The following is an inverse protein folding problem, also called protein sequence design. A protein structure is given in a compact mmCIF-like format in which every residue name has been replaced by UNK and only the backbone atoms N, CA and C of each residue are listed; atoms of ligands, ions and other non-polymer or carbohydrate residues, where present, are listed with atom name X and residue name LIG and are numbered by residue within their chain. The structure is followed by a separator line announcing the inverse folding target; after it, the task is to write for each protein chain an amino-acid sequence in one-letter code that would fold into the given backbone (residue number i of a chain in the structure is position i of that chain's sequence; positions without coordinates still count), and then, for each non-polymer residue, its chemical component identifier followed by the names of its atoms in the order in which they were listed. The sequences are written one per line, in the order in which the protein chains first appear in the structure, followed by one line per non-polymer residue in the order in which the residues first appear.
data_IF_146881936723
#
_entry.id   IF_146881936723
#
_cell.length_a   1.000
_cell.length_b   1.000
_cell.length_c   1.000
_cell.angle_alpha   90.00
_cell.angle_beta   90.00
_cell.angle_gamma   90.00
#
_symmetry.space_group_name_H-M   'P 1'
#
loop_
_entity.id
_entity.type
_entity.pdbx_description
1 polymer ?
#
# COMPACT_ATOMS: atom_id res chain seq x y z
N UNK A 1 26.18 -27.16 -11.37
CA UNK A 1 27.19 -26.72 -11.84
C UNK A 1 28.18 -25.68 -11.30
N UNK A 2 28.97 -25.57 -10.89
CA UNK A 2 30.16 -25.31 -9.91
C UNK A 2 30.24 -23.72 -10.54
N UNK A 3 29.31 -22.48 -10.39
CA UNK A 3 30.00 -21.39 -10.92
C UNK A 3 31.10 -20.82 -10.36
N UNK A 4 31.76 -20.48 -11.16
CA UNK A 4 33.34 -19.97 -10.60
C UNK A 4 33.12 -18.57 -10.03
N UNK A 5 33.72 -18.44 -8.86
CA UNK A 5 32.93 -16.87 -7.80
C UNK A 5 34.13 -16.10 -8.78
N UNK A 6 35.39 -16.11 -9.51
CA UNK A 6 36.53 -15.15 -9.97
C UNK A 6 35.37 -14.63 -11.37
N UNK A 7 34.25 -15.09 -11.87
CA UNK A 7 33.59 -14.84 -12.97
C UNK A 7 33.53 -13.49 -12.98
N UNK A 8 33.12 -12.82 -11.33
CA UNK A 8 32.27 -11.74 -11.31
C UNK A 8 33.62 -10.38 -11.27
N UNK A 9 34.67 -11.15 -11.01
CA UNK A 9 36.11 -9.87 -11.46
C UNK A 9 36.36 -9.29 -12.48
N UNK A 10 35.63 -10.18 -13.42
CA UNK A 10 35.27 -9.38 -15.25
C UNK A 10 34.47 -8.88 -15.25
N UNK A 11 33.35 -8.68 -14.69
CA UNK A 11 32.35 -8.11 -14.97
C UNK A 11 32.23 -6.55 -14.68
N UNK A 12 33.00 -5.77 -15.54
CA UNK A 12 32.59 -3.90 -15.18
C UNK A 12 31.36 -3.36 -15.54
N UNK A 13 30.94 -2.79 -14.16
CA UNK A 13 29.33 -2.25 -13.81
C UNK A 13 29.58 -1.11 -15.24
N UNK A 14 28.67 -0.73 -16.20
CA UNK A 14 28.88 -0.48 -16.84
C UNK A 14 27.71 1.08 -16.30
N UNK A 15 28.16 2.31 -16.13
CA UNK A 15 27.19 3.32 -16.21
C UNK A 15 26.19 3.81 -16.62
N UNK A 16 25.81 3.45 -17.58
CA UNK A 16 25.11 3.56 -18.75
C UNK A 16 24.06 2.54 -18.06
N UNK A 17 24.19 1.58 -17.40
CA UNK A 17 23.39 0.45 -17.22
C UNK A 17 22.36 0.74 -15.91
N UNK A 18 23.68 1.40 -14.65
CA UNK A 18 23.22 2.43 -13.99
C UNK A 18 22.26 3.00 -13.83
N UNK A 19 22.56 4.12 -14.62
CA UNK A 19 21.60 5.36 -15.04
C UNK A 19 20.51 5.13 -15.44
N UNK A 20 20.10 4.08 -16.89
CA UNK A 20 18.87 3.13 -17.11
C UNK A 20 18.34 2.67 -15.35
N UNK A 21 18.53 2.62 -14.67
CA UNK A 21 18.03 1.65 -13.54
C UNK A 21 17.71 2.68 -12.79
N UNK A 22 18.26 3.85 -12.15
CA UNK A 22 17.50 4.84 -11.77
C UNK A 22 17.06 5.59 -12.29
N UNK A 23 16.86 6.00 -13.70
CA UNK A 23 15.75 6.64 -14.56
C UNK A 23 14.80 5.24 -14.65
N UNK A 24 15.01 4.37 -14.57
CA UNK A 24 13.69 3.38 -14.56
C UNK A 24 12.88 3.56 -13.26
N UNK A 25 13.03 3.64 -12.10
CA UNK A 25 12.91 3.35 -10.86
C UNK A 25 12.18 5.39 -10.50
N UNK A 26 12.71 6.13 -11.07
CA UNK A 26 12.38 7.45 -10.85
C UNK A 26 11.28 7.37 -11.96
N UNK A 27 10.91 6.59 -13.19
CA UNK A 27 10.13 7.09 -13.88
C UNK A 27 8.45 5.98 -13.36
N UNK A 28 9.26 5.06 -12.45
CA UNK A 28 7.96 3.93 -12.37
C UNK A 28 7.84 4.95 -10.77
N UNK A 29 8.00 5.51 -10.25
CA UNK A 29 7.51 6.12 -9.10
C UNK A 29 7.15 7.28 -8.99
N UNK A 30 7.17 8.06 -10.44
CA UNK A 30 6.77 9.53 -11.15
C UNK A 30 7.38 10.43 -10.34
N UNK A 31 8.54 10.40 -9.89
CA UNK A 31 9.59 11.57 -9.78
C UNK A 31 9.90 12.09 -10.87
N UNK A 32 8.73 12.91 -11.43
CA UNK A 32 9.34 14.13 -12.99
C UNK A 32 10.41 15.06 -12.62
N UNK A 33 10.38 15.66 -11.72
CA UNK A 33 11.14 17.06 -11.52
C UNK A 33 12.89 16.31 -11.13
N UNK A 34 12.91 15.20 -10.99
CA UNK A 34 13.87 14.24 -10.61
C UNK A 34 14.79 13.66 -12.03
N UNK A 35 13.42 13.26 -12.49
CA UNK A 35 14.05 12.69 -13.99
C UNK A 35 14.27 13.62 -14.74
N UNK A 36 13.69 15.02 -14.64
CA UNK A 36 14.48 16.22 -15.63
C UNK A 36 15.39 16.53 -15.73
N UNK A 37 16.25 16.62 -14.22
CA UNK A 37 17.05 17.03 -13.70
C UNK A 37 18.10 15.84 -14.33
N UNK A 38 18.31 14.62 -13.27
CA UNK A 38 18.71 13.64 -14.01
C UNK A 38 18.92 13.30 -15.66
N UNK A 39 18.30 13.08 -16.07
CA UNK A 39 18.55 13.35 -17.69
C UNK A 39 19.27 14.20 -18.15
N UNK A 40 19.41 15.41 -17.54
CA UNK A 40 20.18 16.68 -18.00
C UNK A 40 21.25 16.56 -17.71
N UNK A 41 21.97 15.50 -16.49
CA UNK A 41 23.02 14.96 -16.02
C UNK A 41 24.26 14.21 -16.57
N UNK A 42 22.74 13.42 -17.02
CA UNK A 42 23.55 12.29 -17.54
C UNK A 42 23.68 12.25 -19.28
N UNK A 43 22.53 12.68 -19.57
CA UNK A 43 22.67 13.11 -21.66
C UNK A 43 22.21 11.61 -21.74
N UNK A 44 21.22 11.20 -21.25
CA UNK A 44 20.33 10.28 -21.48
C UNK A 44 18.80 10.95 -22.12
N UNK A 45 18.20 9.95 -23.21
CA UNK A 45 17.52 10.24 -24.00
C UNK A 45 16.62 9.32 -23.50
N UNK A 46 15.22 10.15 -23.05
CA UNK A 46 14.07 9.57 -22.44
C UNK A 46 12.91 9.88 -23.69
N UNK A 47 11.77 8.86 -24.02
CA UNK A 47 10.61 9.20 -24.75
C UNK A 47 9.69 10.17 -24.11
N UNK A 48 9.03 10.97 -24.98
CA UNK A 48 7.65 11.57 -24.70
C UNK A 48 6.64 10.80 -24.06
N UNK A 49 6.38 9.90 -24.53
CA UNK A 49 5.35 9.34 -24.35
C UNK A 49 5.40 8.53 -22.77
N UNK A 50 6.43 8.15 -22.54
CA UNK A 50 7.12 8.20 -20.97
C UNK A 50 6.99 8.60 -20.04
N UNK A 51 6.99 10.44 -20.68
CA UNK A 51 6.62 11.49 -19.62
C UNK A 51 5.16 11.65 -19.42
N UNK A 52 4.31 11.73 -20.49
CA UNK A 52 3.03 11.92 -20.19
C UNK A 52 2.36 10.88 -19.44
N UNK A 53 2.64 9.58 -19.90
CA UNK A 53 1.77 8.24 -19.19
C UNK A 53 2.61 8.84 -17.25
N UNK A 54 3.99 8.99 -16.94
CA UNK A 54 4.16 9.23 -15.40
C UNK A 54 3.15 10.63 -14.90
N UNK A 55 3.11 11.74 -15.76
CA UNK A 55 2.14 12.87 -15.20
C UNK A 55 0.78 12.76 -15.19
N UNK A 56 0.42 11.34 -15.61
CA UNK A 56 -1.35 10.98 -15.52
C UNK A 56 -1.03 10.06 -14.26
N UNK A 57 0.02 9.23 -14.06
CA UNK A 57 0.32 8.48 -12.86
C UNK A 57 0.44 9.56 -11.47
N UNK A 58 1.12 10.28 -11.86
CA UNK A 58 1.60 11.07 -10.34
C UNK A 58 0.53 12.16 -10.26
N UNK A 59 -0.59 12.24 -10.78
CA UNK A 59 -1.73 12.70 -10.70
C UNK A 59 -2.90 11.95 -10.15
N UNK A 60 -2.92 10.76 -10.38
CA UNK A 60 -3.83 9.57 -9.41
C UNK A 60 -3.12 9.39 -8.43
N UNK A 61 -1.75 9.35 -8.15
CA UNK A 61 -1.19 9.16 -6.81
C UNK A 61 -1.02 10.19 -5.82
N UNK A 62 -1.18 11.15 -6.07
CA UNK A 62 -1.00 12.32 -5.61
C UNK A 62 -2.35 12.41 -4.55
N UNK A 63 -3.67 12.20 -5.63
CA UNK A 63 -5.33 12.08 -4.94
C UNK A 63 -5.22 11.20 -4.25
N UNK A 64 -5.13 9.80 -4.84
CA UNK A 64 -5.18 8.87 -3.10
C UNK A 64 -4.26 8.91 -2.09
N UNK A 65 -3.05 9.74 -2.28
CA UNK A 65 -2.72 10.14 -1.24
C UNK A 65 -3.06 11.18 -0.47
N UNK A 66 -3.48 12.45 -0.80
CA UNK A 66 -3.93 13.12 -0.32
C UNK A 66 -5.07 12.72 0.42
N UNK A 67 -5.99 12.15 0.11
CA UNK A 67 -7.08 11.45 0.79
C UNK A 67 -8.23 11.77 -0.31
N UNK A 68 -8.04 12.57 -1.73
CA UNK A 68 -9.35 12.43 -2.51
C UNK A 68 -8.92 11.87 -3.57
N UNK A 69 -9.56 10.36 -2.37
CA UNK A 69 -10.06 9.57 -3.55
C UNK A 69 -11.24 8.91 -4.87
N UNK A 70 -12.24 9.95 -4.26
CA UNK A 70 -13.44 10.32 -5.17
C UNK A 70 -12.51 10.47 -6.62
N UNK A 71 -11.47 11.75 -6.80
CA UNK A 71 -10.79 12.12 -7.66
C UNK A 71 -9.61 10.76 -8.61
N UNK A 72 -9.20 10.32 -7.66
CA UNK A 72 -8.75 9.06 -7.94
C UNK A 72 -8.98 7.89 -8.53
N UNK A 73 -9.99 7.72 -8.26
CA UNK A 73 -10.92 6.88 -9.05
C UNK A 73 -11.71 7.14 -10.12
N UNK A 74 -11.82 8.44 -10.57
CA UNK A 74 -12.58 8.87 -11.87
C UNK A 74 -10.92 9.15 -12.78
N UNK A 75 -9.69 9.11 -12.30
CA UNK A 75 -8.63 9.57 -13.39
C UNK A 75 -7.98 8.15 -13.45
N UNK A 76 -8.37 6.82 -12.94
CA UNK A 76 -7.93 5.86 -12.98
C UNK A 76 -8.69 4.77 -14.04
N UNK A 77 -9.95 5.06 -13.60
CA UNK A 77 -11.20 4.63 -14.66
C UNK A 77 -10.91 5.29 -16.18
N UNK A 78 -10.31 6.62 -16.42
CA UNK A 78 -9.92 7.58 -17.70
C UNK A 78 -8.67 6.90 -17.82
N UNK A 79 -7.30 6.34 -16.98
CA UNK A 79 -6.52 6.17 -17.55
C UNK A 79 -5.98 4.32 -17.86
N UNK A 80 -6.97 3.83 -16.88
CA UNK A 80 -6.71 2.20 -17.36
C UNK A 80 -8.54 1.71 -16.66
N UNK A 81 -9.01 1.52 -17.81
CA UNK A 81 -10.46 0.83 -18.05
C UNK A 81 -10.64 -0.05 -17.04
N UNK A 82 -11.41 -0.64 -16.54
CA UNK A 82 -12.05 -1.96 -16.03
C UNK A 82 -10.95 -2.62 -14.85
N UNK A 83 -10.15 -1.84 -14.50
CA UNK A 83 -8.85 -2.25 -13.59
C UNK A 83 -9.20 -2.51 -12.54
N UNK A 84 -10.58 -1.34 -12.09
CA UNK A 84 -10.89 -1.72 -10.46
C UNK A 84 -11.84 -2.94 -10.54
N UNK A 85 -12.55 -2.91 -11.72
CA UNK A 85 -13.62 -4.45 -12.00
C UNK A 85 -12.44 -5.49 -11.85
N UNK A 86 -11.01 -5.75 -12.45
CA UNK A 86 -10.68 -6.73 -12.78
C UNK A 86 -9.60 -7.04 -11.18
N UNK A 87 -9.66 -5.79 -10.56
CA UNK A 87 -8.80 -5.85 -9.06
C UNK A 87 -9.85 -5.67 -8.09
N UNK A 88 -10.88 -6.31 -7.44
CA UNK A 88 -11.28 -6.56 -6.88
C UNK A 88 -10.60 -5.84 -4.89
N UNK A 89 -9.62 -6.41 -4.95
CA UNK A 89 -8.78 -6.05 -3.82
C UNK A 89 -8.12 -4.50 -3.69
N UNK A 90 -7.99 -4.10 -5.09
CA UNK A 90 -7.55 -2.57 -4.89
C UNK A 90 -8.55 -1.72 -4.73
N UNK A 91 -9.92 -2.08 -5.70
CA UNK A 91 -10.80 -1.83 -5.40
C UNK A 91 -11.65 -1.31 -4.12
N UNK A 92 -11.48 -2.48 -3.34
CA UNK A 92 -11.76 -2.96 -2.08
C UNK A 92 -10.94 -1.78 -1.04
N UNK A 93 -9.90 -1.23 -1.18
CA UNK A 93 -8.92 -0.38 -1.01
C UNK A 93 -8.79 0.78 -1.06
N UNK A 94 -9.21 1.28 -2.30
CA UNK A 94 -9.59 2.90 -2.02
C UNK A 94 -10.95 3.35 -2.09
N UNK A 95 -12.30 2.42 -2.05
CA UNK A 95 -13.39 2.49 -1.59
C UNK A 95 -13.05 2.61 0.51
N UNK A 96 -12.20 2.06 1.02
CA UNK A 96 -11.87 1.60 2.32
C UNK A 96 -11.14 3.56 2.09
N UNK A 97 -10.44 3.65 2.00
CA UNK A 97 -9.96 5.50 2.09
C UNK A 97 -10.83 6.12 1.62
N UNK A 98 -11.69 6.42 0.77
CA UNK A 98 -12.92 7.10 1.18
C UNK A 98 -13.88 7.15 2.08
N UNK A 99 -14.20 5.75 2.72
CA UNK A 99 -14.60 5.59 3.72
C UNK A 99 -14.33 6.25 4.78
N UNK A 100 -12.47 5.99 5.18
CA UNK A 100 -11.80 6.68 5.98
C UNK A 100 -11.73 8.07 6.16
N UNK A 101 -11.99 8.82 5.13
CA UNK A 101 -11.75 10.31 5.01
C UNK A 101 -12.80 10.92 5.07
N UNK A 102 -14.03 10.33 4.93
CA UNK A 102 -15.48 10.41 5.76
C UNK A 102 -15.65 10.36 7.43
N UNK A 103 -15.24 9.30 7.79
CA UNK A 103 -14.98 9.19 9.07
C UNK A 103 -14.12 10.25 10.04
N UNK A 104 -13.16 10.42 9.47
CA UNK A 104 -12.09 11.67 9.92
C UNK A 104 -12.40 13.04 9.60
N UNK A 105 -13.49 13.72 8.24
CA UNK A 105 -14.18 14.88 8.22
C UNK A 105 -15.64 14.71 9.35
N UNK A 106 -15.68 13.85 9.98
CA UNK A 106 -16.68 13.71 11.07
C UNK A 106 -18.11 13.57 10.67
N UNK A 107 -18.15 13.13 9.09
CA UNK A 107 -19.14 13.14 8.27
C UNK A 107 -19.78 11.47 8.35
N UNK A 108 -20.49 10.90 9.94
CA UNK A 108 -20.74 9.55 9.99
C UNK A 108 -22.21 9.39 9.46
N UNK A 109 -22.47 10.28 8.59
CA UNK A 109 -23.96 10.00 7.70
C UNK A 109 -23.63 9.58 6.84
N UNK A 110 -22.83 10.37 6.04
CA UNK A 110 -22.43 10.07 4.55
C UNK A 110 -21.38 8.92 4.61
N UNK A 111 -20.59 8.48 5.89
CA UNK A 111 -19.87 7.48 5.90
C UNK A 111 -20.26 6.15 5.91
N UNK A 112 -21.78 5.95 6.56
CA UNK A 112 -22.39 5.30 6.92
C UNK A 112 -23.34 4.75 5.46
N UNK A 113 -23.87 6.00 4.74
CA UNK A 113 -24.28 5.68 3.45
C UNK A 113 -23.34 5.20 2.24
N UNK A 114 -22.39 5.23 2.42
CA UNK A 114 -21.59 5.10 1.62
C UNK A 114 -20.99 3.77 1.73
N UNK A 115 -20.37 3.50 3.42
CA UNK A 115 -20.20 2.06 3.14
C UNK A 115 -21.82 1.20 2.69
N UNK A 116 -23.18 1.10 3.31
CA UNK A 116 -23.96 0.79 3.10
C UNK A 116 -24.39 0.47 1.48
N UNK A 117 -23.76 1.24 0.56
CA UNK A 117 -23.78 1.22 -0.89
C UNK A 117 -22.75 0.97 -1.30
N UNK A 118 -21.62 0.60 -1.38
CA UNK A 118 -20.27 0.39 -2.03
C UNK A 118 -19.37 -1.02 -0.93
N UNK A 119 -19.39 -0.70 0.16
CA UNK A 119 -18.99 -1.81 0.90
C UNK A 119 -19.80 -3.25 1.49
N UNK A 120 -20.77 -3.17 1.24
CA UNK A 120 -22.03 -4.19 1.17
C UNK A 120 -21.83 -5.60 0.59
N UNK A 121 -21.09 -5.46 -0.53
CA UNK A 121 -20.67 -6.66 -1.82
C UNK A 121 -19.70 -7.46 -0.85
N UNK A 122 -18.81 -6.17 -0.69
CA UNK A 122 -17.28 -7.20 0.11
C UNK A 122 -17.71 -8.04 1.67
N UNK A 123 -18.77 -7.53 2.08
CA UNK A 123 -18.94 -7.47 3.41
C UNK A 123 -19.64 -9.41 3.11
N UNK A 124 -19.79 -9.67 1.81
CA UNK A 124 -20.19 -11.12 1.79
C UNK A 124 -19.26 -12.46 1.62
N UNK A 125 -18.00 -11.44 1.47
CA UNK A 125 -16.54 -12.39 1.31
C UNK A 125 -15.37 -12.13 2.50
N UNK A 126 -15.63 -13.57 2.95
CA UNK A 126 -14.66 -13.62 4.29
C UNK A 126 -14.11 -13.00 3.94
N UNK A 127 -12.82 -12.96 3.08
CA UNK A 127 -11.05 -12.39 3.06
C UNK A 127 -11.53 -10.91 3.67
N UNK A 128 -12.58 -9.98 3.13
CA UNK A 128 -12.55 -8.57 3.13
C UNK A 128 -13.41 -8.41 5.10
N UNK A 129 -14.34 -9.43 5.32
CA UNK A 129 -15.20 -8.84 6.79
C UNK A 129 -14.02 -8.65 7.90
N UNK A 130 -12.92 -8.98 7.90
CA UNK A 130 -11.84 -8.67 9.45
C UNK A 130 -11.50 -7.56 9.13
N UNK A 131 -11.13 -6.50 7.77
CA UNK A 131 -10.60 -5.82 7.05
C UNK A 131 -11.91 -4.88 7.39
N UNK A 132 -12.66 -5.00 7.15
CA UNK A 132 -14.13 -4.23 7.03
C UNK A 132 -14.92 -3.89 8.74
N UNK A 133 -14.70 -4.51 9.36
CA UNK A 133 -14.77 -4.92 11.02
C UNK A 133 -13.52 -3.72 11.43
N UNK A 134 -12.51 -3.63 11.03
CA UNK A 134 -11.65 -2.84 11.68
C UNK A 134 -12.33 -1.36 11.24
N UNK A 135 -12.57 -1.27 10.05
CA UNK A 135 -12.91 0.01 9.54
C UNK A 135 -14.19 0.72 10.15
N UNK A 136 -14.73 -0.21 10.54
CA UNK A 136 -16.29 0.01 11.14
C UNK A 136 -15.90 0.73 12.44
N UNK A 137 -15.28 -0.46 13.55
CA UNK A 137 -14.73 0.11 14.73
C UNK A 137 -14.68 1.69 14.72
N UNK A 138 -13.91 2.60 14.31
CA UNK A 138 -14.11 3.54 13.38
C UNK A 138 -14.64 5.14 13.84
N UNK A 139 -15.80 4.54 13.50
CA UNK A 139 -17.54 4.99 13.99
C UNK A 139 -17.98 4.94 15.39
N UNK A 140 -17.22 4.19 16.07
CA UNK A 140 -17.45 3.88 17.73
C UNK A 140 -16.76 5.29 18.65
N UNK A 141 -15.95 5.72 17.39
CA UNK A 141 -15.12 6.88 18.15
C UNK A 141 -15.80 8.48 18.12
N UNK A 142 -16.01 8.94 18.80
CA UNK A 142 -16.07 10.76 18.92
C UNK A 142 -14.62 11.60 17.89
N UNK A 143 -13.70 10.20 18.72
CA UNK A 143 -12.03 10.78 18.13
C UNK A 143 -11.54 9.25 16.76
N UNK A 144 -11.75 9.57 15.99
CA UNK A 144 -11.31 8.10 15.35
C UNK A 144 -9.42 7.92 15.55
N UNK A 145 -9.02 8.91 15.93
CA UNK A 145 -7.00 8.94 16.74
C UNK A 145 -7.19 8.22 17.41
N UNK A 146 -8.38 8.06 18.43
CA UNK A 146 -8.21 7.30 20.06
C UNK A 146 -8.18 5.69 19.96
N UNK A 147 -9.02 5.70 18.63
CA UNK A 147 -9.44 4.31 18.08
C UNK A 147 -7.96 3.05 18.23
N UNK A 148 -8.48 1.83 18.75
CA UNK A 148 -7.31 0.96 18.27
C UNK A 148 -7.14 0.67 16.68
N UNK A 149 -7.80 1.25 16.02
CA UNK A 149 -7.80 1.33 14.68
C UNK A 149 -7.03 2.61 14.08
N UNK A 150 -6.59 3.11 15.25
CA UNK A 150 -5.75 4.79 14.41
C UNK A 150 -5.16 4.32 13.30
N UNK A 151 -4.08 3.39 12.92
CA UNK A 151 -3.23 3.33 12.51
C UNK A 151 -3.79 3.26 10.82
N UNK A 152 -5.06 2.94 10.30
CA UNK A 152 -5.82 3.17 8.93
C UNK A 152 -6.12 4.22 8.50
N UNK A 153 -5.87 5.31 9.56
CA UNK A 153 -6.24 6.97 9.16
C UNK A 153 -4.52 7.23 8.91
N UNK A 154 -3.57 6.58 9.13
CA UNK A 154 -2.37 7.10 8.77
C UNK A 154 -1.55 7.21 7.45
N UNK A 155 -1.04 8.29 7.15
CA UNK A 155 -0.36 8.62 6.06
C UNK A 155 0.41 7.56 5.88
N UNK A 156 0.99 6.74 6.06
CA UNK A 156 1.51 5.54 5.94
C UNK A 156 0.70 4.49 4.86
N UNK A 157 -0.52 4.29 5.76
CA UNK A 157 -2.06 3.58 5.18
C UNK A 157 -1.82 4.05 3.60
N UNK A 158 -2.33 5.43 3.54
CA UNK A 158 -2.72 6.32 2.13
C UNK A 158 -1.52 5.89 1.26
N UNK A 159 -0.38 5.98 1.68
CA UNK A 159 0.59 5.76 1.15
C UNK A 159 0.67 4.65 0.23
N UNK A 160 0.40 3.17 1.52
CA UNK A 160 0.22 1.62 0.99
C UNK A 160 -0.62 1.73 -0.34
N UNK A 161 -1.59 2.38 0.09
CA UNK A 161 -2.40 2.18 -1.08
C UNK A 161 -2.45 2.57 -2.30
N UNK A 162 -1.94 4.25 -2.24
CA UNK A 162 -1.64 4.86 -3.31
C UNK A 162 -0.17 4.38 -4.45
N UNK A 163 0.94 3.42 -3.58
CA UNK A 163 1.70 2.56 -4.39
C UNK A 163 0.84 1.65 -5.07
N UNK A 164 0.23 0.61 -4.46
CA UNK A 164 -0.72 -0.59 -5.01
C UNK A 164 -1.21 0.17 -5.92
N UNK A 165 -1.79 0.70 -6.05
CA UNK A 165 -2.92 1.72 -7.11
C UNK A 165 -1.63 1.63 -8.42
N UNK A 166 -0.46 2.57 -8.28
CA UNK A 166 0.56 2.90 -9.39
C UNK A 166 0.73 1.89 -9.99
N UNK A 167 1.45 0.63 -9.12
CA UNK A 167 1.96 -0.39 -9.29
C UNK A 167 0.93 -1.15 -10.11
N UNK A 168 -0.81 -1.45 -10.10
CA UNK A 168 -1.62 -1.52 -10.50
C UNK A 168 -1.93 -1.07 -11.99
N UNK A 169 -2.20 -0.22 -12.46
CA UNK A 169 -2.09 0.85 -13.18
C UNK A 169 -0.38 0.35 -14.39
N UNK A 170 0.81 0.17 -13.83
CA UNK A 170 1.74 -0.38 -14.74
C UNK A 170 1.53 -1.60 -14.78
N UNK A 171 0.91 -2.37 -14.26
CA UNK A 171 0.76 -3.67 -14.62
C UNK A 171 -0.28 -3.73 -15.74
N UNK A 172 -1.37 -3.05 -16.09
CA UNK A 172 -2.34 -2.75 -16.65
C UNK A 172 -2.54 -2.66 -17.71
N UNK A 173 -1.00 -1.81 -17.96
CA UNK A 173 -0.52 -1.09 -18.85
C UNK A 173 0.70 -2.15 -19.69
N UNK A 174 0.80 -3.57 -18.84
CA UNK A 174 1.52 -4.34 -18.94
C UNK A 174 3.41 -4.04 -18.77
N UNK A 175 3.46 -2.96 -18.03
CA UNK A 175 4.70 -2.58 -17.69
C UNK A 175 4.65 -3.48 -16.12
N UNK A 176 6.29 -3.40 -15.60
CA UNK A 176 7.03 -3.87 -14.38
C UNK A 176 6.13 -3.22 -13.37
N UNK A 177 5.22 -4.60 -12.27
CA UNK A 177 4.65 -3.66 -11.41
C UNK A 177 5.47 -3.61 -10.34
N UNK A 178 6.69 -4.05 -9.96
CA UNK A 178 8.25 -3.34 -9.39
C UNK A 178 9.23 -3.15 -10.29
N UNK A 179 10.24 -1.80 -9.67
CA UNK A 179 11.24 -1.79 -10.13
C UNK A 179 12.17 -2.56 -10.19
N UNK A 180 13.08 -2.30 -11.55
CA UNK A 180 13.83 -3.40 -11.79
C UNK A 180 15.21 -3.03 -10.38
N UNK A 181 15.38 -1.87 -9.84
CA UNK A 181 15.97 -2.00 -8.46
C UNK A 181 15.31 -2.41 -7.28
N UNK A 182 13.79 -2.65 -7.06
CA UNK A 182 13.10 -3.41 -6.04
C UNK A 182 13.31 -5.12 -6.21
N UNK A 183 13.81 -5.13 -7.21
CA UNK A 183 14.37 -6.55 -8.15
C UNK A 183 15.67 -7.02 -7.73
N UNK A 184 16.32 -5.66 -8.21
CA UNK A 184 17.55 -6.64 -7.79
C UNK A 184 18.27 -6.83 -6.35
N UNK A 185 17.80 -5.36 -5.74
CA UNK A 185 17.78 -5.67 -3.92
C UNK A 185 17.04 -6.88 -3.23
N UNK A 186 15.97 -7.59 -4.18
CA UNK A 186 15.48 -8.85 -3.38
C UNK A 186 16.48 -10.05 -4.05
N UNK A 187 16.49 -9.49 -5.09
CA UNK A 187 17.61 -11.29 -5.38
C UNK A 187 19.28 -10.81 -4.51
N UNK A 188 19.70 -9.28 -4.16
CA UNK A 188 20.82 -9.19 -3.52
C UNK A 188 20.82 -9.80 -2.16
N UNK A 189 19.45 -9.90 -1.37
CA UNK A 189 18.99 -9.98 -0.26
C UNK A 189 18.92 -11.65 -0.18
N UNK A 190 18.35 -11.77 -0.98
CA UNK A 190 18.20 -13.71 -1.50
C UNK A 190 19.73 -14.49 -1.14
N UNK A 191 20.66 -13.73 -2.49
CA UNK A 191 21.89 -14.05 -2.24
C UNK A 191 22.91 -14.02 -1.25
N UNK A 192 22.86 -12.50 -0.02
CA UNK A 192 23.40 -12.58 0.61
C UNK A 192 22.91 -13.76 1.78
N UNK A 193 21.66 -13.65 2.08
CA UNK A 193 21.32 -14.89 2.81
C UNK A 193 21.45 -16.39 2.65
N UNK A 194 21.74 -16.35 1.21
CA UNK A 194 22.49 -17.99 1.02
C UNK A 194 23.48 -18.03 1.21
N UNK A 195 24.18 -17.04 1.29
CA UNK A 195 26.32 -16.93 1.42
C UNK A 195 26.09 -16.80 2.57
N UNK A 196 25.43 -15.95 3.56
CA UNK A 196 25.83 -16.14 5.06
C UNK A 196 24.99 -17.46 6.02
N UNK A 197 24.39 -17.97 4.94
CA UNK A 197 23.64 -19.87 5.56
C UNK A 197 24.84 -20.44 5.80
N UNK A 198 26.05 -20.63 5.07
CA UNK A 198 27.15 -21.78 5.56
C UNK A 198 27.78 -21.82 7.12
N UNK A 199 26.40 -21.47 7.48
CA UNK A 199 26.62 -21.83 8.90
C UNK A 199 24.79 -22.14 9.96
N UNK A 200 23.91 -23.20 8.93
CA UNK A 200 22.95 -24.01 9.84
C UNK A 200 21.51 -23.73 9.79
N UNK A 201 20.83 -24.33 9.17
CA UNK A 201 19.62 -24.55 9.36
C UNK A 201 18.57 -23.62 7.98
N UNK A 202 18.02 -24.25 7.11
CA UNK A 202 17.20 -23.77 6.02
C UNK A 202 15.51 -24.34 6.67
N UNK A 203 14.43 -23.10 6.87
CA UNK A 203 13.53 -23.55 6.92
C UNK A 203 12.47 -22.65 6.07
N UNK A 204 12.54 -22.74 4.77
CA UNK A 204 11.86 -22.02 3.79
C UNK A 204 10.08 -21.59 3.96
N UNK A 205 10.22 -20.44 4.68
CA UNK A 205 8.72 -19.41 4.11
C UNK A 205 9.29 -18.26 3.26
N UNK A 206 8.62 -18.61 2.20
CA UNK A 206 8.51 -17.63 1.20
C UNK A 206 7.02 -17.27 1.48
N UNK A 207 7.23 -16.23 2.94
CA UNK A 207 5.96 -14.92 2.78
C UNK A 207 6.74 -13.90 2.99
N UNK A 208 7.57 -13.05 2.56
CA UNK A 208 7.89 -12.01 2.83
C UNK A 208 7.40 -10.75 1.57
N UNK A 209 6.64 -10.22 1.79
CA UNK A 209 7.08 -8.61 1.79
C UNK A 209 6.73 -7.82 0.86
N UNK A 210 6.10 -7.92 -0.09
CA UNK A 210 5.44 -7.41 -1.38
C UNK A 210 4.42 -5.91 -0.62
N UNK A 211 5.28 -5.48 0.02
CA UNK A 211 4.42 -3.79 0.74
C UNK A 211 5.69 -3.14 1.43
N UNK A 212 6.02 -2.21 1.26
CA UNK A 212 6.72 -1.12 2.12
C UNK A 212 7.76 -0.85 0.35
N UNK A 213 7.88 -0.32 -0.02
CA UNK A 213 8.71 1.16 -0.52
C UNK A 213 8.69 1.97 0.78
N UNK A 214 10.03 2.09 0.99
CA UNK A 214 10.30 3.01 2.51
C UNK A 214 9.81 2.46 3.84
N UNK A 215 10.63 2.94 5.00
CA UNK A 215 10.23 2.25 5.79
C UNK A 215 11.08 0.85 6.75
N UNK A 216 12.30 0.58 6.58
CA UNK A 216 12.86 -0.31 6.90
C UNK A 216 13.76 0.31 8.11
N UNK A 217 12.95 0.42 8.98
CA UNK A 217 13.10 0.98 10.43
C UNK A 217 12.44 1.68 11.37
N UNK A 218 11.82 1.27 12.18
CA UNK A 218 10.49 1.63 13.46
C UNK A 218 9.65 0.84 13.49
N UNK A 219 9.49 -0.61 13.96
CA UNK A 219 7.89 -0.50 14.73
C UNK A 219 8.35 -2.32 15.17
N UNK A 220 9.50 -3.02 15.98
CA UNK A 220 9.00 -4.18 15.67
C UNK A 220 9.75 -3.76 17.78
N UNK A 221 8.37 -3.35 18.19
CA UNK A 221 8.37 -3.47 19.82
C UNK A 221 7.36 -3.65 20.60
N UNK A 222 6.24 -4.74 20.24
CA UNK A 222 4.90 -4.83 20.84
C UNK A 222 5.34 -5.65 22.12
N UNK A 223 5.83 -5.08 22.88
CA UNK A 223 5.78 -6.06 24.61
C UNK A 223 4.31 -6.33 25.05
N UNK A 224 4.58 -7.85 24.82
CA UNK A 224 2.99 -8.79 25.95
C UNK A 224 2.80 -7.70 26.86
N UNK A 225 1.84 -7.45 26.74
CA UNK A 225 1.86 -7.22 27.95
C UNK A 225 0.43 -8.04 28.79
N UNK A 226 0.63 -8.84 29.61
CA UNK A 226 -0.16 -9.72 30.17
C UNK A 226 -1.09 -9.21 30.98
N UNK A 227 -2.33 -9.26 30.67
CA UNK A 227 -3.43 -8.67 31.90
C UNK A 227 -3.58 -9.27 33.17
N UNK A 228 -3.67 -7.87 34.30
CA UNK A 228 -3.84 -8.42 35.38
C UNK A 228 -5.38 -7.66 36.04
N UNK A 229 -6.05 -8.39 35.87
CA UNK A 229 -7.47 -8.25 36.48
C UNK A 229 -7.68 -7.02 38.18
N UNK A 230 -8.29 -5.73 38.00
CA UNK A 230 -8.03 -4.88 39.02
C UNK A 230 -9.73 -4.40 39.22
N UNK A 231 -9.79 -4.70 40.27
CA UNK A 231 -11.06 -4.38 40.76
C UNK A 231 -11.75 -3.14 40.53
N UNK A 232 -12.67 -2.68 40.47
CA UNK A 232 -13.96 -1.68 40.40
C UNK A 232 -13.30 -0.37 39.60
N UNK A 233 -14.08 0.25 39.24
CA UNK A 233 -14.25 1.92 38.25
C UNK A 233 -15.26 1.86 37.26
N UNK A 234 -16.42 2.13 37.27
CA UNK A 234 -17.85 2.13 36.51
C UNK A 234 -17.29 2.28 34.77
N UNK A 235 -16.98 1.40 34.37
CA UNK A 235 -17.15 1.69 33.03
C UNK A 235 -18.51 1.50 32.02
N UNK A 236 -18.69 3.06 31.98
CA UNK A 236 -20.01 3.32 31.02
C UNK A 236 -20.12 2.54 29.62
N UNK A 237 -20.80 1.27 29.81
CA UNK A 237 -20.71 0.27 28.75
C UNK A 237 -21.58 1.08 27.48
N UNK A 238 -21.02 1.16 26.62
CA UNK A 238 -21.98 1.99 25.12
C UNK A 238 -21.63 0.93 24.25
N UNK A 239 -23.00 0.41 24.40
CA UNK A 239 -23.48 -0.86 23.58
C UNK A 239 -23.67 0.12 21.87
N UNK A 240 -23.36 0.06 20.72
CA UNK A 240 -23.97 1.09 19.64
C UNK A 240 -23.92 -0.78 18.73
N UNK A 241 -25.22 -0.53 18.55
CA UNK A 241 -26.20 -1.66 17.70
C UNK A 241 -26.21 -0.98 16.14
N UNK A 242 -25.07 -1.47 14.98
CA UNK A 242 -24.96 -1.15 14.01
C UNK A 242 -26.05 -1.99 13.22
N UNK A 243 -27.07 -1.82 12.47
CA UNK A 243 -28.08 -2.90 11.11
C UNK A 243 -27.29 -2.10 9.86
N UNK A 244 -26.73 -3.33 9.58
CA UNK A 244 -26.39 -3.24 8.32
C UNK A 244 -27.10 -4.50 7.67
N UNK A 245 -28.45 -4.18 6.72
CA UNK A 245 -28.93 -5.23 5.91
C UNK A 245 -29.05 -6.55 6.89
N UNK A 246 -29.23 -7.79 7.03
CA UNK A 246 -29.22 -8.68 7.52
C UNK A 246 -27.88 -8.78 8.90
N UNK A 247 -27.07 -7.93 8.91
CA UNK A 247 -26.02 -8.00 9.96
C UNK A 247 -26.27 -7.04 11.34
N UNK A 248 -26.01 -7.47 12.08
CA UNK A 248 -26.37 -6.91 13.57
C UNK A 248 -24.63 -6.54 14.08
N UNK A 249 -23.97 -5.70 14.23
CA UNK A 249 -23.08 -5.28 14.67
C UNK A 249 -23.63 -4.76 16.03
N UNK A 250 -22.50 -5.64 16.84
CA UNK A 250 -22.39 -4.88 18.48
C UNK A 250 -21.05 -4.76 18.93
N UNK A 251 -20.45 -3.23 18.92
CA UNK A 251 -19.23 -3.00 19.13
C UNK A 251 -19.59 -2.89 20.84
N UNK A 252 -18.67 -3.49 21.93
CA UNK A 252 -18.81 -2.81 22.98
C UNK A 252 -17.27 -2.35 23.23
N UNK A 253 -17.36 -1.49 23.27
CA UNK A 253 -16.07 -0.36 24.18
C UNK A 253 -16.53 -0.02 25.35
#
# INVERSE_FOLDING_TARGET
MDFDPRYYDHVAVNDNDIHNLVLSYLVHNCYKETVESFITCTGMKQTDDHLDDMEKRKRIFHFASEGNVLRALELTEELAPDLLEKNQDLHFDLLSLRFVELVSSRKCTEALEFAQTKLTPFGKVQKYVEKLEDFMALLAYEDPEKSPMFHLLSLEYRLRVADNLNRAILAHANKPSCTAMERLIQQITVVRQCLSQEHGKVTFSINFFCCCSEYIVYSCLIFASTSRRGKNGKESHYVFVFNFGHWRFIVSV
#
